data_IF_212924033454
#
_entry.id   IF_212924033454
#
_cell.length_a   1.000
_cell.length_b   1.000
_cell.length_c   1.000
_cell.angle_alpha   90.00
_cell.angle_beta   90.00
_cell.angle_gamma   90.00
#
_symmetry.space_group_name_H-M   'P 1'
#
loop_
_entity.id
_entity.type
_entity.pdbx_description
1 polymer ?
#
# COMPACT_ATOMS: atom_id res chain seq x y z
N UNK A 1 -9.64 -52.00 -15.50
CA UNK A 1 -9.89 -50.63 -15.89
C UNK A 1 -10.81 -49.61 -15.53
N UNK A 2 -10.77 -48.40 -15.60
CA UNK A 2 -11.34 -47.54 -15.03
C UNK A 2 -10.77 -46.26 -15.07
N UNK A 3 -11.44 -45.19 -15.35
CA UNK A 3 -10.93 -43.42 -14.92
C UNK A 3 -10.29 -43.43 -13.77
N UNK A 4 -9.59 -42.76 -13.39
CA UNK A 4 -8.73 -41.92 -12.36
C UNK A 4 -9.54 -40.96 -11.42
N UNK A 5 -9.94 -41.20 -10.37
CA UNK A 5 -10.79 -40.32 -9.73
C UNK A 5 -10.05 -38.72 -9.77
N UNK A 6 -10.86 -37.55 -9.50
CA UNK A 6 -10.29 -36.51 -10.00
C UNK A 6 -10.42 -36.01 -8.06
N UNK A 7 -8.69 -34.89 -8.37
CA UNK A 7 -8.17 -34.49 -7.34
C UNK A 7 -9.19 -33.40 -6.67
N UNK A 8 -8.86 -33.57 -5.40
CA UNK A 8 -10.35 -32.78 -4.15
C UNK A 8 -9.65 -30.88 -4.52
N UNK A 9 -10.39 -30.12 -4.55
CA UNK A 9 -10.18 -28.97 -4.59
C UNK A 9 -9.37 -28.39 -3.31
N UNK A 10 -8.25 -27.73 -3.32
CA UNK A 10 -7.27 -27.15 -1.82
C UNK A 10 -8.45 -26.01 -1.35
N UNK A 11 -8.57 -25.87 0.38
CA UNK A 11 -8.92 -25.02 1.36
C UNK A 11 -7.80 -23.78 1.08
N UNK A 12 -8.10 -22.91 1.51
CA UNK A 12 -7.88 -21.47 1.39
C UNK A 12 -5.93 -21.88 2.08
N UNK A 13 -5.48 -21.35 1.56
CA UNK A 13 -4.07 -21.46 1.31
C UNK A 13 -3.26 -22.94 0.75
N UNK A 14 -4.45 -23.88 0.83
CA UNK A 14 -4.11 -24.96 0.27
C UNK A 14 -4.01 -25.71 -1.08
N UNK A 15 -2.60 -26.43 -1.45
CA UNK A 15 -2.31 -26.79 -3.26
C UNK A 15 -3.79 -27.77 -3.51
N UNK A 16 -4.19 -27.70 -4.73
CA UNK A 16 -5.16 -28.79 -5.27
C UNK A 16 -4.60 -30.42 -5.34
N UNK A 17 -5.51 -30.79 -4.87
CA UNK A 17 -5.20 -32.38 -4.78
C UNK A 17 -5.06 -32.95 -5.92
N UNK A 18 -3.86 -34.16 -6.64
CA UNK A 18 -3.50 -34.50 -7.48
C UNK A 18 -4.84 -35.56 -8.34
N UNK A 19 -4.94 -35.58 -9.80
CA UNK A 19 -5.61 -37.01 -9.82
C UNK A 19 -5.23 -38.42 -10.10
N UNK A 20 -6.42 -38.82 -9.68
CA UNK A 20 -5.92 -40.28 -9.92
C UNK A 20 -4.98 -40.60 -10.94
N UNK A 21 -4.28 -41.90 -11.43
CA UNK A 21 -3.92 -42.71 -12.70
C UNK A 21 -5.24 -43.55 -12.77
N UNK A 22 -5.49 -43.72 -14.36
CA UNK A 22 -5.89 -44.91 -14.32
C UNK A 22 -5.01 -45.64 -14.62
N UNK A 23 -5.42 -47.39 -14.83
CA UNK A 23 -4.83 -48.76 -14.48
C UNK A 23 -4.42 -48.73 -16.13
N UNK A 24 -4.78 -49.60 -16.54
CA UNK A 24 -4.21 -50.54 -18.30
C UNK A 24 -5.21 -49.56 -19.16
N UNK A 25 -6.38 -49.42 -18.76
CA UNK A 25 -7.27 -48.49 -19.98
C UNK A 25 -8.40 -47.30 -19.09
N UNK A 26 -8.32 -46.55 -19.34
CA UNK A 26 -8.89 -45.73 -19.22
C UNK A 26 -8.45 -44.05 -18.75
N UNK A 27 -9.15 -43.17 -18.79
CA UNK A 27 -8.58 -41.46 -18.76
C UNK A 27 -7.99 -41.59 -16.87
N UNK A 28 -6.84 -40.22 -17.02
CA UNK A 28 -6.53 -39.76 -15.82
C UNK A 28 -7.64 -38.81 -15.34
N UNK A 29 -7.38 -38.93 -14.07
CA UNK A 29 -8.42 -37.79 -13.07
C UNK A 29 -7.95 -36.59 -13.28
N UNK A 30 -8.66 -35.44 -13.70
CA UNK A 30 -8.40 -34.29 -13.44
C UNK A 30 -7.71 -33.89 -12.00
N UNK A 31 -6.81 -33.00 -11.90
CA UNK A 31 -6.33 -32.40 -10.57
C UNK A 31 -7.44 -31.15 -10.38
N UNK A 32 -7.33 -31.12 -8.85
CA UNK A 32 -8.58 -30.13 -7.96
C UNK A 32 -8.08 -28.78 -8.28
N UNK A 33 -8.46 -27.97 -8.21
CA UNK A 33 -7.93 -26.51 -7.94
C UNK A 33 -7.29 -26.37 -6.85
N UNK A 34 -6.21 -24.81 -7.09
CA UNK A 34 -5.93 -24.53 -6.06
C UNK A 34 -6.54 -23.85 -4.58
N UNK A 35 -6.76 -23.58 -3.58
CA UNK A 35 -7.32 -22.44 -2.58
C UNK A 35 -6.50 -21.32 -2.61
N UNK A 36 -7.64 -20.47 -2.80
CA UNK A 36 -7.49 -19.13 -2.37
C UNK A 36 -6.78 -18.61 -1.42
N UNK A 37 -5.85 -17.92 -1.67
CA UNK A 37 -5.01 -17.06 -0.70
C UNK A 37 -5.25 -16.79 0.51
N UNK A 38 -4.64 -16.49 1.59
CA UNK A 38 -4.93 -15.73 2.76
C UNK A 38 -4.86 -14.42 2.62
N UNK A 39 -5.31 -13.02 3.02
CA UNK A 39 -5.16 -11.69 3.14
C UNK A 39 -3.68 -11.88 2.64
N UNK A 40 -3.39 -11.25 1.53
CA UNK A 40 -1.57 -10.88 1.23
C UNK A 40 -1.21 -12.04 0.87
N UNK A 41 -1.26 -12.79 0.95
CA UNK A 41 -0.67 -14.17 -0.02
C UNK A 41 -0.95 -14.72 -1.21
N UNK A 42 -0.37 -15.22 -1.60
CA UNK A 42 -0.35 -15.78 -2.79
C UNK A 42 -1.27 -17.22 -2.90
N UNK A 43 -2.25 -17.03 -4.16
CA UNK A 43 -2.91 -17.76 -4.11
C UNK A 43 -2.58 -19.42 -4.00
N UNK A 44 -2.55 -20.59 -3.79
CA UNK A 44 -2.10 -22.03 -3.70
C UNK A 44 -2.18 -22.58 -5.34
N UNK A 45 -0.95 -23.69 -5.53
CA UNK A 45 -0.98 -23.78 -6.81
C UNK A 45 -2.03 -24.80 -7.17
N UNK A 46 -2.63 -25.29 -8.14
CA UNK A 46 -3.29 -26.57 -8.88
C UNK A 46 -2.89 -27.94 -8.86
N UNK A 47 -3.75 -28.67 -8.52
CA UNK A 47 -2.65 -30.09 -8.47
C UNK A 47 -2.97 -30.64 -10.00
N UNK A 48 -1.89 -31.72 -9.95
CA UNK A 48 -1.50 -32.31 -10.95
C UNK A 48 -2.28 -33.32 -12.01
N UNK A 49 -2.81 -33.10 -13.24
CA UNK A 49 -3.77 -34.16 -13.57
C UNK A 49 -2.75 -36.10 -13.22
N UNK A 50 -3.84 -36.63 -13.45
CA UNK A 50 -3.48 -37.92 -13.18
C UNK A 50 -2.88 -38.78 -14.83
N UNK A 51 -2.02 -39.75 -14.43
CA UNK A 51 -1.89 -40.57 -15.97
C UNK A 51 -2.70 -41.35 -16.95
N UNK A 52 -3.47 -41.04 -18.21
CA UNK A 52 -3.92 -41.78 -18.60
C UNK A 52 -3.81 -43.67 -18.57
N UNK A 53 -4.33 -44.14 -18.48
CA UNK A 53 -3.90 -45.95 -18.81
C UNK A 53 -2.97 -46.18 -19.58
N UNK A 54 -2.05 -47.57 -19.05
CA UNK A 54 -0.93 -47.12 -19.70
C UNK A 54 -0.97 -48.15 -21.14
N UNK A 55 -1.95 -48.93 -21.52
CA UNK A 55 -2.12 -49.40 -23.08
C UNK A 55 -2.93 -47.83 -23.76
N UNK A 56 -3.91 -47.77 -23.39
CA UNK A 56 -5.30 -46.38 -23.74
C UNK A 56 -5.53 -46.10 -22.62
N UNK A 57 -5.80 -44.54 -23.37
CA UNK A 57 -5.89 -43.60 -22.33
C UNK A 57 -5.34 -42.11 -22.72
N UNK A 58 -6.29 -41.01 -22.25
CA UNK A 58 -5.85 -39.62 -21.96
C UNK A 58 -5.78 -39.10 -20.57
N UNK A 59 -4.53 -38.34 -20.51
CA UNK A 59 -4.00 -37.67 -19.18
C UNK A 59 -5.01 -36.96 -18.53
N UNK A 60 -5.26 -36.77 -17.26
CA UNK A 60 -5.95 -35.58 -16.84
C UNK A 60 -5.71 -34.62 -17.07
N UNK A 61 -6.48 -33.34 -17.00
CA UNK A 61 -5.85 -32.15 -16.70
C UNK A 61 -5.63 -31.39 -15.70
N UNK A 62 -4.63 -30.60 -15.77
CA UNK A 62 -4.10 -30.46 -14.60
C UNK A 62 -5.31 -28.99 -13.52
N UNK A 63 -5.43 -28.80 -12.87
CA UNK A 63 -5.96 -28.32 -11.84
C UNK A 63 -5.47 -26.74 -11.88
N UNK A 64 -6.77 -25.45 -12.29
CA UNK A 64 -6.28 -24.33 -12.15
C UNK A 64 -5.26 -23.72 -10.93
N UNK A 65 -5.05 -22.60 -11.12
CA UNK A 65 -4.20 -22.66 -9.87
C UNK A 65 -5.69 -21.36 -8.99
N UNK A 66 -5.26 -21.42 -7.85
CA UNK A 66 -6.35 -20.32 -6.74
C UNK A 66 -5.86 -18.68 -6.57
N UNK A 67 -6.96 -18.14 -6.96
CA UNK A 67 -6.97 -16.97 -6.77
C UNK A 67 -5.81 -15.84 -5.65
N UNK A 68 -5.44 -15.03 -5.78
CA UNK A 68 -4.46 -14.53 -4.52
C UNK A 68 -5.53 -13.99 -3.36
N UNK A 69 -4.52 -13.48 -2.41
CA UNK A 69 -5.67 -13.03 -1.64
C UNK A 69 -5.79 -11.35 -1.57
N UNK A 70 -6.40 -10.78 -1.03
CA UNK A 70 -6.98 -9.21 -1.39
C UNK A 70 -5.92 -9.15 -0.35
N UNK A 71 -5.04 -7.67 -0.91
CA UNK A 71 -4.88 -6.68 0.19
C UNK A 71 -5.98 -6.00 0.77
N UNK A 72 -6.04 -6.14 2.40
CA UNK A 72 -6.90 -5.87 3.13
C UNK A 72 -6.63 -4.19 3.85
N UNK A 73 -5.33 -3.98 3.59
CA UNK A 73 -4.40 -2.78 4.51
C UNK A 73 -3.91 -1.84 3.26
N UNK A 74 -4.24 -0.43 3.67
CA UNK A 74 -3.97 0.77 2.94
C UNK A 74 -2.95 1.09 2.33
N UNK A 75 -2.69 0.70 1.04
CA UNK A 75 -1.65 0.50 -0.02
C UNK A 75 -0.77 -0.81 -0.30
N UNK A 76 -1.22 -1.41 0.22
CA UNK A 76 -0.49 -2.93 0.39
C UNK A 76 -1.46 -3.81 -0.99
N UNK A 77 -0.84 -3.85 -1.72
CA UNK A 77 -0.91 -5.72 -2.91
C UNK A 77 -1.93 -6.49 -2.28
N UNK A 78 -2.32 -6.95 -3.17
CA UNK A 78 -2.91 -8.35 -2.86
C UNK A 78 -1.91 -9.70 -3.18
N UNK A 79 -1.85 -10.44 -2.83
CA UNK A 79 -1.38 -12.11 -3.39
C UNK A 79 -1.34 -12.16 -4.54
N UNK A 80 -0.39 -12.98 -4.86
CA UNK A 80 -0.09 -13.56 -6.42
C UNK A 80 -1.32 -14.57 -7.06
N UNK A 81 -1.48 -14.50 -7.87
CA UNK A 81 -2.26 -15.75 -8.14
C UNK A 81 -1.71 -17.49 -8.22
N UNK A 82 -2.21 -18.26 -7.84
CA UNK A 82 -1.50 -19.16 -7.62
C UNK A 82 -0.87 -19.94 -9.15
N UNK A 83 -0.32 -21.33 -9.43
CA UNK A 83 0.27 -21.36 -10.81
C UNK A 83 -0.72 -22.58 -10.80
N UNK A 84 -1.07 -22.94 -12.39
CA UNK A 84 -2.18 -24.34 -12.49
C UNK A 84 -1.26 -25.40 -12.54
N UNK A 85 -1.71 -26.37 -12.28
CA UNK A 85 -0.81 -27.87 -12.41
C UNK A 85 -0.58 -28.12 -13.42
N UNK A 86 0.09 -29.07 -13.50
CA UNK A 86 0.49 -29.77 -14.59
C UNK A 86 -0.82 -31.02 -15.40
N UNK A 87 -0.79 -31.44 -16.36
CA UNK A 87 -1.18 -32.28 -17.18
C UNK A 87 -0.82 -33.20 -17.19
N UNK A 88 -1.71 -34.64 -16.71
CA UNK A 88 -0.88 -36.12 -16.61
C UNK A 88 -0.75 -36.29 -17.88
N UNK A 89 0.18 -37.61 -17.93
CA UNK A 89 0.62 -38.18 -19.26
C UNK A 89 -0.38 -39.42 -19.94
N UNK A 90 -0.20 -39.18 -21.24
CA UNK A 90 -1.34 -39.91 -22.35
C UNK A 90 -0.64 -41.45 -21.96
N UNK A 91 -1.69 -42.46 -21.93
CA UNK A 91 -1.09 -43.91 -22.51
C UNK A 91 -0.20 -43.83 -23.73
N UNK A 92 0.17 -45.16 -24.45
CA UNK A 92 0.81 -45.51 -25.74
C UNK A 92 -0.37 -45.29 -26.95
N UNK A 93 -1.57 -45.44 -26.30
CA UNK A 93 -2.34 -44.76 -27.12
C UNK A 93 -3.42 -43.57 -26.23
N UNK A 94 -3.14 -42.33 -26.32
CA UNK A 94 -3.75 -41.21 -26.18
C UNK A 94 -2.94 -40.05 -25.82
N UNK A 95 -3.75 -39.17 -25.48
CA UNK A 95 -3.15 -37.61 -25.58
C UNK A 95 -2.42 -37.26 -23.94
N UNK A 96 -1.95 -36.56 -23.61
CA UNK A 96 -1.63 -36.13 -22.49
C UNK A 96 -2.71 -34.75 -22.22
N UNK A 97 -2.83 -34.69 -20.85
CA UNK A 97 -3.91 -33.59 -20.41
C UNK A 97 -3.14 -32.32 -20.27
N UNK A 98 -3.79 -31.05 -20.50
CA UNK A 98 -3.85 -29.97 -20.58
C UNK A 98 -3.17 -29.39 -19.33
N UNK A 99 -2.25 -28.64 -19.41
CA UNK A 99 -1.89 -28.04 -18.43
C UNK A 99 -3.12 -27.14 -17.46
N UNK A 100 -3.03 -27.09 -15.85
CA UNK A 100 -4.16 -25.63 -15.28
C UNK A 100 -3.82 -25.04 -15.72
N UNK A 101 -5.26 -23.87 -15.63
CA UNK A 101 -4.81 -22.28 -15.96
C UNK A 101 -4.23 -21.81 -14.55
N UNK A 102 -3.29 -21.00 -14.87
CA UNK A 102 -3.02 -20.17 -13.59
C UNK A 102 -4.09 -19.47 -12.55
N UNK A 103 -4.28 -18.82 -11.76
CA UNK A 103 -4.93 -18.23 -10.66
C UNK A 103 -4.64 -17.13 -11.25
N UNK A 104 -5.76 -15.69 -10.81
CA UNK A 104 -6.17 -14.87 -10.75
C UNK A 104 -5.34 -14.04 -9.77
N UNK A 105 -4.78 -12.79 -9.86
CA UNK A 105 -4.25 -12.35 -9.20
C UNK A 105 -5.21 -11.37 -7.59
N UNK A 106 -4.98 -11.16 -6.55
CA UNK A 106 -6.11 -10.88 -5.66
C UNK A 106 -6.18 -9.37 -5.60
N UNK A 107 -7.23 -8.72 -5.37
CA UNK A 107 -7.34 -7.23 -5.81
C UNK A 107 -6.39 -6.54 -4.62
N UNK A 108 -6.04 -5.52 -5.18
CA UNK A 108 -5.08 -4.48 -3.97
C UNK A 108 -5.99 -3.85 -3.26
N UNK A 109 -5.73 -3.72 -1.83
CA UNK A 109 -6.53 -3.08 -1.00
C UNK A 109 -7.15 -1.65 -1.23
N UNK A 110 -7.56 -1.06 -0.66
CA UNK A 110 -8.44 0.09 -0.83
C UNK A 110 -8.44 1.45 -1.35
N UNK A 111 -6.94 1.60 -1.53
CA UNK A 111 -6.23 2.58 -2.15
C UNK A 111 -5.80 2.77 -3.17
N UNK A 112 -6.30 3.67 -4.14
CA UNK A 112 -5.55 3.83 -5.57
C UNK A 112 -4.23 3.53 -5.85
N UNK A 113 -3.02 3.18 -5.06
CA UNK A 113 -1.45 3.02 -5.08
C UNK A 113 -1.60 1.37 -5.14
N UNK A 114 -2.40 0.50 -4.48
CA UNK A 114 -2.46 -0.62 -4.26
C UNK A 114 -2.55 -1.63 -5.45
N UNK A 115 -1.06 -1.96 -6.06
CA UNK A 115 -0.69 -2.98 -6.95
C UNK A 115 -1.73 -4.36 -6.77
N UNK A 116 -2.27 -4.80 -8.05
CA UNK A 116 -2.93 -6.18 -7.61
C UNK A 116 -2.16 -7.33 -7.86
N UNK A 117 -2.08 -8.37 -7.36
CA UNK A 117 -1.19 -9.26 -7.87
C UNK A 117 -1.20 -9.96 -8.99
N UNK A 118 -0.06 -10.67 -9.27
CA UNK A 118 0.11 -10.97 -10.84
C UNK A 118 -0.44 -12.40 -10.92
N UNK A 119 -0.73 -12.65 -12.23
CA UNK A 119 -1.08 -13.99 -12.57
C UNK A 119 -0.31 -15.09 -12.55
N UNK A 120 -0.96 -16.30 -12.02
CA UNK A 120 0.02 -16.94 -12.04
C UNK A 120 0.08 -17.91 -12.92
N UNK A 121 1.16 -18.52 -13.20
CA UNK A 121 2.00 -18.85 -14.62
C UNK A 121 0.95 -20.00 -15.18
N UNK A 122 1.31 -20.51 -16.18
CA UNK A 122 0.40 -21.96 -16.59
C UNK A 122 1.17 -23.00 -16.17
N UNK A 123 0.16 -24.06 -15.79
CA UNK A 123 1.19 -25.30 -15.28
C UNK A 123 1.53 -25.99 -16.96
N UNK A 124 2.29 -26.45 -16.95
CA UNK A 124 3.04 -27.02 -17.92
C UNK A 124 2.31 -28.59 -18.34
N UNK A 125 2.91 -28.84 -19.58
CA UNK A 125 2.21 -30.33 -20.26
C UNK A 125 3.13 -30.81 -19.83
N UNK A 126 2.85 -32.48 -20.16
CA UNK A 126 4.04 -33.25 -20.38
C UNK A 126 3.66 -33.60 -21.84
N UNK A 127 5.34 -34.04 -22.40
CA UNK A 127 5.44 -35.01 -23.38
C UNK A 127 4.25 -35.22 -24.24
N UNK A 128 3.35 -34.75 -25.64
CA UNK A 128 2.23 -35.34 -25.75
C UNK A 128 0.31 -34.29 -25.39
N UNK A 129 1.13 -33.53 -23.79
CA UNK A 129 -0.25 -32.69 -23.94
C UNK A 129 -0.07 -30.88 -24.53
N UNK A 130 -0.91 -30.05 -24.67
CA UNK A 130 -0.64 -28.80 -24.11
C UNK A 130 -1.04 -28.25 -23.00
N UNK A 131 0.08 -27.32 -22.73
CA UNK A 131 0.18 -26.76 -21.49
C UNK A 131 -0.84 -25.94 -21.45
N UNK A 132 -1.63 -25.48 -20.27
CA UNK A 132 -2.42 -24.43 -20.06
C UNK A 132 -2.68 -23.22 -20.11
N UNK A 133 -3.26 -22.26 -20.32
CA UNK A 133 -3.13 -21.08 -21.16
C UNK A 133 -3.02 -20.23 -19.35
N UNK A 134 -2.03 -19.53 -19.58
CA UNK A 134 -1.25 -18.54 -18.11
C UNK A 134 -3.23 -18.13 -17.56
N UNK A 135 -3.16 -17.70 -16.40
CA UNK A 135 -4.06 -16.98 -15.83
C UNK A 135 -3.75 -15.47 -16.03
N UNK A 136 -5.27 -14.86 -16.46
CA UNK A 136 -5.41 -13.36 -16.77
C UNK A 136 -5.21 -12.66 -15.19
N UNK A 137 -3.76 -11.83 -15.63
CA UNK A 137 -3.43 -10.88 -14.09
C UNK A 137 -4.95 -10.24 -13.72
N UNK A 138 -4.53 -10.58 -12.28
CA UNK A 138 -5.69 -9.97 -11.51
C UNK A 138 -5.79 -8.53 -11.41
N UNK A 139 -7.08 -7.83 -12.12
CA UNK A 139 -7.40 -6.38 -12.61
C UNK A 139 -6.29 -5.42 -11.47
N UNK A 140 -5.58 -4.05 -11.52
CA UNK A 140 -5.24 -3.60 -10.97
C UNK A 140 -6.28 -2.99 -9.74
N UNK A 141 -6.21 -3.11 -8.38
CA UNK A 141 -7.22 -2.24 -7.47
C UNK A 141 -8.21 -1.36 -8.36
N UNK A 142 -9.45 -1.59 -7.74
CA UNK A 142 -10.30 -0.83 -9.15
C UNK A 142 -9.56 0.51 -8.98
N UNK A 143 -9.65 1.23 -9.71
CA UNK A 143 -9.42 3.06 -9.41
C UNK A 143 -10.52 3.70 -8.52
N UNK A 144 -9.86 3.62 -7.00
CA UNK A 144 -10.89 3.69 -6.08
C UNK A 144 -11.62 4.63 -7.01
N UNK A 145 -13.41 4.21 -6.08
CA UNK A 145 -14.19 5.67 -6.73
C UNK A 145 -14.02 7.04 -6.42
N UNK A 146 -13.92 7.96 -7.25
CA UNK A 146 -13.80 9.09 -6.58
C UNK A 146 -14.57 9.67 -6.11
N UNK A 147 -14.76 10.33 -4.83
CA UNK A 147 -15.83 11.05 -4.08
C UNK A 147 -15.32 12.18 -3.57
N UNK A 148 -15.56 13.26 -4.38
CA UNK A 148 -15.52 14.25 -4.15
C UNK A 148 -16.41 15.06 -2.68
N UNK A 149 -15.70 15.70 -1.47
CA UNK A 149 -15.89 16.06 -0.20
C UNK A 149 -16.30 18.18 -0.89
N UNK A 150 -17.59 17.82 -0.41
CA UNK A 150 -17.62 19.76 -0.71
C UNK A 150 -18.38 20.45 1.01
N UNK A 151 -17.80 21.66 1.25
CA UNK A 151 -18.23 21.46 2.69
C UNK A 151 -17.94 23.41 2.17
N UNK A 152 -18.75 23.87 3.08
CA UNK A 152 -18.17 25.77 2.97
C UNK A 152 -17.43 25.90 3.50
N UNK A 153 -16.68 25.38 4.67
CA UNK A 153 -15.10 25.47 5.41
C UNK A 153 -13.98 25.40 4.41
N UNK A 154 -13.85 24.71 3.11
CA UNK A 154 -13.04 25.00 2.01
C UNK A 154 -13.45 26.09 1.61
N UNK A 155 -12.00 26.77 1.40
CA UNK A 155 -11.55 28.11 0.93
C UNK A 155 -10.22 28.12 0.42
N UNK A 156 -10.06 27.83 -0.77
CA UNK A 156 -8.56 27.98 -1.09
C UNK A 156 -7.49 26.38 -0.19
N UNK A 157 -7.88 24.77 -0.41
CA UNK A 157 -7.76 24.16 0.33
C UNK A 157 -5.92 24.02 -0.06
N UNK A 158 -5.22 23.30 0.65
CA UNK A 158 -3.91 23.37 0.83
C UNK A 158 -3.30 22.11 0.94
N UNK A 159 -2.85 21.97 2.11
CA UNK A 159 -2.43 20.01 2.55
C UNK A 159 -3.78 19.78 3.21
N UNK A 160 -3.01 18.10 3.21
CA UNK A 160 -4.34 17.27 3.95
C UNK A 160 -3.00 16.23 4.52
N UNK A 161 -3.42 16.16 5.60
CA UNK A 161 -2.86 14.84 6.13
C UNK A 161 -3.40 14.04 7.08
N UNK A 162 -3.47 12.72 7.35
CA UNK A 162 -4.23 11.72 7.88
C UNK A 162 -3.87 10.89 9.42
N UNK A 163 -4.01 11.35 10.50
CA UNK A 163 -3.98 10.89 11.49
C UNK A 163 -4.25 9.05 11.40
N UNK A 164 -3.08 8.81 11.99
CA UNK A 164 -3.87 7.39 11.81
C UNK A 164 -4.62 7.02 12.98
N UNK A 165 -5.90 6.36 12.42
CA UNK A 165 -6.39 5.98 13.80
C UNK A 165 -7.57 7.14 13.98
N UNK A 166 -7.23 8.11 13.41
CA UNK A 166 -8.02 9.36 14.01
C UNK A 166 -8.53 10.41 12.50
N UNK A 167 -8.80 11.54 12.51
CA UNK A 167 -9.63 12.39 11.41
C UNK A 167 -8.26 12.89 10.52
N UNK A 168 -9.19 13.46 9.55
CA UNK A 168 -8.25 14.22 8.21
C UNK A 168 -8.30 15.64 8.39
N UNK A 169 -7.02 16.18 8.32
CA UNK A 169 -6.88 17.64 8.78
C UNK A 169 -6.54 18.19 7.33
N UNK A 170 -7.36 19.13 6.97
CA UNK A 170 -7.20 20.29 5.61
C UNK A 170 -7.00 21.45 5.79
N UNK A 171 -5.81 21.71 5.32
CA UNK A 171 -5.49 23.72 5.23
C UNK A 171 -6.28 24.41 4.33
N UNK A 172 -6.92 25.47 4.73
CA UNK A 172 -7.77 26.59 3.86
C UNK A 172 -7.20 27.59 4.43
N UNK A 173 -6.37 27.85 3.08
CA UNK A 173 -5.38 29.16 3.38
C UNK A 173 -6.16 30.29 3.14
N UNK A 174 -7.72 30.28 2.37
CA UNK A 174 -8.14 31.65 2.34
C UNK A 174 -8.91 31.94 3.32
N UNK A 175 -9.07 30.92 4.34
CA UNK A 175 -9.90 31.56 5.60
C UNK A 175 -9.07 31.64 6.44
N UNK A 176 -8.18 30.84 7.12
CA UNK A 176 -7.29 31.16 7.99
C UNK A 176 -7.80 29.97 8.98
N UNK A 177 -8.14 28.09 8.45
CA UNK A 177 -8.72 27.73 9.02
C UNK A 177 -8.29 26.25 8.40
N UNK A 178 -8.38 25.45 9.79
CA UNK A 178 -8.55 23.79 9.32
C UNK A 178 -9.69 22.71 9.36
N UNK A 179 -10.38 22.24 8.33
CA UNK A 179 -11.43 21.81 8.42
C UNK A 179 -10.90 20.33 9.06
N UNK A 180 -11.50 19.74 9.45
CA UNK A 180 -11.73 18.43 10.38
C UNK A 180 -12.27 17.02 9.91
N UNK A 181 -12.06 16.04 8.77
CA UNK A 181 -12.83 15.20 8.15
C UNK A 181 -12.95 13.84 9.10
N UNK A 182 -13.99 13.51 8.78
CA UNK A 182 -14.08 11.98 9.73
C UNK A 182 -13.67 11.17 8.32
N UNK A 183 -13.15 10.69 8.68
CA UNK A 183 -12.57 9.34 7.35
C UNK A 183 -13.19 7.81 7.44
N UNK A 184 -14.51 8.13 8.11
CA UNK A 184 -15.59 6.61 7.63
C UNK A 184 -16.48 7.02 7.05
N UNK A 185 -17.41 8.01 7.69
CA UNK A 185 -18.23 9.33 6.86
C UNK A 185 -17.59 10.02 5.25
N UNK A 186 -16.49 10.52 5.28
CA UNK A 186 -16.05 11.56 4.59
C UNK A 186 -16.88 12.70 4.56
N UNK A 187 -17.14 12.84 6.05
CA UNK A 187 -17.59 14.48 6.21
C UNK A 187 -17.07 15.37 7.01
N UNK A 188 -16.97 16.54 6.77
CA UNK A 188 -16.45 17.67 7.51
C UNK A 188 -17.28 17.50 9.02
N UNK A 189 -16.65 17.67 9.87
CA UNK A 189 -17.08 17.20 11.25
C UNK A 189 -16.65 18.75 12.32
N UNK A 190 -15.50 19.20 11.96
CA UNK A 190 -15.27 20.97 12.57
C UNK A 190 -14.35 21.33 11.67
N UNK A 191 -14.88 23.09 11.99
CA UNK A 191 -13.33 23.73 11.58
C UNK A 191 -12.78 24.50 12.49
N UNK A 192 -10.93 24.15 12.80
CA UNK A 192 -10.28 25.24 13.69
C UNK A 192 -9.78 26.11 13.23
N UNK A 193 -9.84 27.40 13.88
CA UNK A 193 -9.57 28.28 13.31
C UNK A 193 -7.63 28.67 14.18
N UNK A 194 -7.11 29.15 13.00
CA UNK A 194 -5.63 28.66 13.15
C UNK A 194 -4.94 30.10 12.53
N UNK A 195 -3.45 29.98 12.37
CA UNK A 195 -2.44 31.56 11.90
C UNK A 195 -3.23 31.29 10.77
N UNK A 196 -2.76 32.64 9.95
CA UNK A 196 -2.50 33.34 8.77
C UNK A 196 -2.16 32.60 7.62
N UNK A 197 -2.99 32.26 6.74
CA UNK A 197 -2.16 31.29 5.62
C UNK A 197 -1.86 30.29 5.88
N UNK A 198 -2.55 29.59 6.48
CA UNK A 198 -2.37 28.25 6.71
C UNK A 198 -2.25 26.59 5.57
N UNK A 199 -0.76 26.52 5.37
CA UNK A 199 -0.30 25.52 4.11
C UNK A 199 -0.18 24.29 4.38
N UNK A 200 1.07 24.01 4.81
CA UNK A 200 1.65 22.31 4.59
C UNK A 200 0.45 22.19 6.48
N UNK A 201 0.20 20.78 6.38
CA UNK A 201 0.24 20.18 7.42
C UNK A 201 0.68 18.85 8.16
N UNK A 202 0.70 18.21 8.82
CA UNK A 202 1.82 17.29 9.14
C UNK A 202 1.30 16.58 10.79
N UNK A 203 0.95 15.24 10.74
CA UNK A 203 0.56 14.73 11.90
C UNK A 203 1.73 13.81 12.39
N UNK A 204 2.21 14.00 14.16
CA UNK A 204 3.28 12.92 14.48
C UNK A 204 2.37 11.76 15.05
N UNK A 205 3.16 10.97 14.18
CA UNK A 205 2.87 9.22 14.43
C UNK A 205 3.32 9.26 15.99
N UNK A 206 3.77 9.58 16.34
CA UNK A 206 4.40 9.18 17.75
C UNK A 206 3.15 9.53 18.88
N UNK A 207 2.79 11.19 19.00
CA UNK A 207 2.15 11.77 19.66
C UNK A 207 0.24 12.06 19.05
N UNK A 208 0.20 11.94 18.01
CA UNK A 208 -0.81 12.11 17.21
C UNK A 208 -0.93 13.44 17.26
N UNK A 209 -0.22 14.94 17.89
CA UNK A 209 -0.33 16.27 17.24
C UNK A 209 -0.36 16.51 16.19
N UNK A 210 -1.26 17.56 15.52
CA UNK A 210 -0.84 17.69 14.28
C UNK A 210 -0.06 19.07 14.33
N UNK A 211 0.39 19.41 13.13
CA UNK A 211 1.55 20.94 13.00
C UNK A 211 1.13 21.25 11.94
N UNK A 212 0.89 22.20 12.09
CA UNK A 212 0.45 23.46 10.61
C UNK A 212 1.45 24.80 10.78
N UNK A 213 1.71 24.80 9.13
CA UNK A 213 2.64 26.09 8.90
C UNK A 213 1.26 26.93 8.54
N UNK A 214 1.76 28.43 8.92
CA UNK A 214 0.76 29.05 8.85
C UNK A 214 2.17 30.22 7.83
N UNK A 215 1.66 30.48 6.56
CA UNK A 215 2.65 30.97 6.06
C UNK A 215 3.07 32.64 5.87
N UNK A 216 2.25 33.35 6.30
CA UNK A 216 1.29 34.43 6.36
C UNK A 216 1.89 35.32 7.63
N UNK A 217 1.41 34.31 8.56
CA UNK A 217 2.18 34.40 10.30
C UNK A 217 3.61 34.04 10.48
N UNK A 218 4.46 33.41 9.19
CA UNK A 218 5.51 32.80 10.09
C UNK A 218 5.57 31.73 11.21
N UNK A 219 4.92 31.11 11.66
CA UNK A 219 4.66 30.21 12.75
C UNK A 219 3.85 28.59 12.41
N UNK A 220 4.12 27.63 13.11
CA UNK A 220 3.67 26.56 13.23
C UNK A 220 2.57 26.39 14.48
N UNK A 221 1.19 25.92 14.03
CA UNK A 221 0.13 25.56 15.06
C UNK A 221 0.11 23.88 15.42
N UNK A 222 0.46 24.60 17.00
CA UNK A 222 0.56 22.61 17.16
C UNK A 222 -1.03 22.04 17.88
N UNK A 223 -1.88 21.69 16.95
CA UNK A 223 -3.14 21.07 17.42
C UNK A 223 -3.49 19.76 17.87
N UNK A 224 -4.37 19.79 19.37
CA UNK A 224 -4.55 18.64 19.76
C UNK A 224 -5.78 17.60 19.13
N UNK A 225 -5.28 16.76 18.94
CA UNK A 225 -6.48 15.48 17.96
C UNK A 225 -7.65 15.36 18.80
N UNK A 226 -7.42 15.45 20.03
CA UNK A 226 -8.40 15.23 21.03
C UNK A 226 -9.89 15.65 21.47
N UNK A 227 -9.38 17.42 21.08
CA UNK A 227 -9.66 18.22 21.90
C UNK A 227 -10.25 19.29 20.40
N UNK A 228 -9.52 18.93 18.80
CA UNK A 228 -9.41 20.05 17.90
C UNK A 228 -9.20 21.58 18.06
N UNK A 229 -8.60 21.38 18.82
CA UNK A 229 -7.99 22.71 19.38
C UNK A 229 -6.64 23.33 19.26
N UNK A 230 -5.82 24.31 18.88
CA UNK A 230 -4.95 24.86 18.62
C UNK A 230 -3.83 25.11 20.21
N UNK A 231 -3.25 24.44 20.40
CA UNK A 231 -2.68 24.22 21.81
C UNK A 231 -1.33 25.20 22.12
N UNK A 232 -0.89 25.10 20.80
CA UNK A 232 0.75 26.12 20.59
C UNK A 232 1.10 26.90 19.27
N UNK A 233 1.77 27.45 19.31
CA UNK A 233 2.05 28.70 18.31
C UNK A 233 3.61 28.54 18.56
N UNK A 234 4.38 28.32 17.06
CA UNK A 234 5.82 28.08 17.45
C UNK A 234 6.31 29.24 16.53
N UNK A 235 6.92 30.11 16.84
CA UNK A 235 7.67 31.15 15.67
C UNK A 235 8.74 30.24 14.77
N UNK A 236 8.60 30.80 13.23
CA UNK A 236 9.70 29.87 12.60
C UNK A 236 10.11 31.22 12.03
N UNK A 237 10.74 30.36 10.57
CA UNK A 237 11.17 31.67 9.60
C UNK A 237 10.15 32.00 8.79
N UNK A 238 10.58 32.86 7.67
CA UNK A 238 9.61 33.63 7.16
C UNK A 238 9.15 32.86 5.61
N UNK A 239 7.85 32.99 5.61
CA UNK A 239 7.06 32.21 4.74
C UNK A 239 6.72 30.83 4.83
N UNK A 240 6.45 30.47 6.45
CA UNK A 240 6.24 28.65 6.57
C UNK A 240 5.52 28.07 5.75
N UNK A 241 5.84 27.16 5.21
CA UNK A 241 5.23 26.62 3.67
C UNK A 241 5.22 24.75 4.37
N UNK A 242 5.90 24.12 3.82
CA UNK A 242 6.15 23.04 4.05
C UNK A 242 6.50 22.20 5.46
N UNK A 243 5.91 21.00 5.57
CA UNK A 243 6.04 20.81 7.13
C UNK A 243 6.47 19.37 7.22
N UNK A 244 7.34 18.57 7.82
CA UNK A 244 7.30 16.80 8.05
C UNK A 244 8.03 16.48 9.12
N UNK A 245 7.48 15.09 9.70
CA UNK A 245 7.65 14.85 10.89
C UNK A 245 8.78 13.95 10.74
N UNK A 246 9.72 13.95 11.34
CA UNK A 246 9.97 12.39 11.56
C UNK A 246 9.94 11.71 12.36
N UNK A 247 9.50 10.38 12.41
CA UNK A 247 9.11 9.54 13.41
C UNK A 247 9.98 8.88 14.04
N UNK A 248 9.92 9.92 15.61
CA UNK A 248 11.14 9.42 16.95
C UNK A 248 12.03 10.41 16.29
N UNK A 249 11.59 11.34 15.93
CA UNK A 249 12.85 12.74 15.74
C UNK A 249 12.03 14.02 15.71
N UNK A 250 12.71 15.14 15.09
CA UNK A 250 12.02 16.44 14.81
C UNK A 250 11.34 16.69 13.60
N UNK A 251 11.03 17.81 13.78
CA UNK A 251 9.87 18.47 12.78
C UNK A 251 10.67 19.35 12.13
N UNK A 252 10.66 19.38 10.68
CA UNK A 252 11.49 19.98 9.82
C UNK A 252 10.03 21.03 8.91
N UNK A 253 10.55 22.06 8.83
CA UNK A 253 9.69 23.48 8.50
C UNK A 253 10.54 24.40 7.38
N UNK A 254 10.03 24.39 6.17
CA UNK A 254 10.68 24.99 4.97
C UNK A 254 10.08 26.80 5.40
N UNK A 255 10.91 27.35 5.40
CA UNK A 255 11.26 28.75 5.46
C UNK A 255 11.34 29.69 4.20
N UNK A 256 9.98 29.47 3.22
CA UNK A 256 9.96 30.01 1.50
C UNK A 256 10.72 31.28 1.38
N UNK A 257 10.72 32.41 2.44
CA UNK A 257 11.50 33.52 1.87
C UNK A 257 12.46 33.84 3.05
N UNK A 258 12.99 32.61 3.37
CA UNK A 258 14.12 33.09 4.16
C UNK A 258 15.26 32.01 3.69
N UNK A 259 14.56 30.85 2.62
CA UNK A 259 15.80 30.11 2.15
C UNK A 259 16.36 28.78 2.99
N UNK A 260 15.81 28.61 4.62
CA UNK A 260 15.75 28.15 5.31
C UNK A 260 15.23 27.06 5.62
N UNK A 261 15.78 25.81 6.56
CA UNK A 261 14.65 25.01 7.21
C UNK A 261 15.13 25.31 8.67
N UNK A 262 13.49 25.50 8.92
CA UNK A 262 13.61 25.22 10.83
C UNK A 262 13.63 24.06 11.63
N UNK A 263 13.91 23.83 12.47
CA UNK A 263 14.17 22.56 13.21
C UNK A 263 13.25 22.38 14.19
N UNK A 264 12.11 21.49 14.68
CA UNK A 264 11.30 21.90 16.02
C UNK A 264 11.73 20.92 16.83
N UNK A 265 12.01 20.64 18.08
CA UNK A 265 11.71 19.11 19.27
C UNK A 265 10.22 19.03 19.21
N UNK A 266 9.65 17.92 18.91
CA UNK A 266 8.33 17.67 19.26
C UNK A 266 8.49 17.54 20.95
N UNK A 267 9.23 17.20 22.03
CA UNK A 267 8.84 17.00 22.96
C UNK A 267 8.84 18.52 23.90
N UNK A 268 9.46 19.46 23.16
CA UNK A 268 9.04 20.75 23.82
C UNK A 268 8.34 21.72 22.92
N UNK A 269 7.93 21.23 21.77
CA UNK A 269 7.32 21.91 20.60
C UNK A 269 8.10 23.71 20.65
N UNK A 270 9.46 23.41 20.40
CA UNK A 270 10.27 24.83 20.23
C UNK A 270 11.48 24.53 19.04
N UNK A 271 11.99 25.89 18.86
CA UNK A 271 12.49 25.59 17.45
C UNK A 271 14.25 25.22 18.10
N UNK A 272 15.03 24.23 17.55
CA UNK A 272 16.10 23.83 18.40
C UNK A 272 17.00 24.33 16.97
N UNK A 273 18.19 24.91 17.79
CA UNK A 273 19.48 25.39 17.10
C UNK A 273 19.01 26.29 16.40
N UNK A 274 20.22 26.69 15.13
CA UNK A 274 19.83 27.59 13.93
C UNK A 274 19.41 27.30 12.79
N UNK A 275 18.72 28.34 12.12
CA UNK A 275 17.59 27.62 10.76
C UNK A 275 18.75 26.88 10.07
N UNK A 276 18.11 26.16 8.99
CA UNK A 276 19.61 25.76 8.22
C UNK A 276 19.47 25.96 6.53
N UNK A 277 20.40 26.25 6.31
CA UNK A 277 20.48 27.20 5.01
C UNK A 277 20.40 26.32 4.00
N UNK A 278 19.51 26.44 3.47
CA UNK A 278 19.02 25.44 1.94
C UNK A 278 18.99 26.42 0.47
N UNK A 279 18.44 25.80 -0.63
CA UNK A 279 18.18 26.67 -1.92
C UNK A 279 17.33 27.98 -1.88
N UNK A 280 16.90 28.40 -2.95
CA UNK A 280 15.95 29.75 -3.17
C UNK A 280 14.39 28.84 -3.02
N UNK A 281 14.12 29.62 -2.25
CA UNK A 281 12.46 28.90 -2.20
C UNK A 281 12.30 27.79 -1.95
N UNK A 282 12.34 26.73 -0.76
CA UNK A 282 12.01 25.99 -0.53
C UNK A 282 10.46 25.70 0.29
N UNK A 283 10.17 24.51 -1.11
CA UNK A 283 8.76 24.31 -0.62
C UNK A 283 8.42 23.11 -0.05
N UNK A 284 9.08 21.96 -0.57
CA UNK A 284 8.61 20.57 -0.07
C UNK A 284 9.35 20.20 0.93
N UNK A 285 8.96 19.13 1.62
CA UNK A 285 10.06 18.68 2.37
C UNK A 285 9.40 17.16 3.17
N UNK A 286 10.65 16.08 3.16
CA UNK A 286 10.47 14.76 3.29
C UNK A 286 11.43 14.15 4.11
N UNK A 287 10.86 13.78 5.11
CA UNK A 287 12.00 12.86 5.72
C UNK A 287 12.33 11.06 5.30
N UNK A 288 12.83 10.80 5.27
CA UNK A 288 13.43 9.27 5.07
C UNK A 288 13.24 8.78 6.54
N UNK A 289 12.04 7.49 6.52
CA UNK A 289 11.45 7.39 8.23
C UNK A 289 12.71 6.24 8.72
N UNK A 290 13.52 5.93 7.81
CA UNK A 290 14.72 4.68 8.38
C UNK A 290 15.84 5.35 8.55
N UNK A 291 16.45 6.17 7.57
CA UNK A 291 17.73 6.84 7.85
C UNK A 291 17.69 8.32 8.53
N UNK A 292 16.36 8.87 8.79
CA UNK A 292 16.72 10.36 9.56
C UNK A 292 17.04 11.65 8.83
N UNK A 293 17.31 10.86 7.21
CA UNK A 293 17.86 11.76 6.40
C UNK A 293 16.67 13.07 5.72
N UNK A 294 16.41 14.06 5.19
CA UNK A 294 15.78 15.05 4.75
C UNK A 294 15.97 15.36 3.89
N UNK A 295 15.05 15.60 2.98
CA UNK A 295 14.87 16.23 1.20
C UNK A 295 13.99 17.65 1.21
N UNK A 296 14.92 18.51 0.73
CA UNK A 296 13.81 19.32 0.45
C UNK A 296 14.21 20.48 -0.84
N UNK A 297 12.82 20.17 -1.55
CA UNK A 297 12.80 21.13 -2.64
C UNK A 297 12.82 22.53 -2.62
N UNK A 298 13.95 22.83 -3.58
CA UNK A 298 14.25 24.67 -3.79
C UNK A 298 13.66 24.54 -5.30
N UNK A 299 12.41 25.64 -5.10
CA UNK A 299 11.68 25.75 -6.13
C UNK A 299 12.24 26.70 -7.28
N UNK A 300 13.44 27.53 -6.77
CA UNK A 300 13.54 28.79 -7.96
C UNK A 300 15.10 28.42 -7.92
N UNK A 301 15.85 27.32 -7.62
CA UNK A 301 17.47 27.33 -8.02
C UNK A 301 16.85 25.77 -8.63
N UNK A 302 15.71 25.29 -8.79
CA UNK A 302 15.66 23.57 -10.05
C UNK A 302 16.31 23.00 -8.96
N UNK A 303 16.44 22.87 -7.23
CA UNK A 303 17.39 21.67 -7.03
C UNK A 303 16.88 21.31 -5.91
N UNK A 304 17.62 20.21 -4.85
CA UNK A 304 17.20 19.28 -3.64
C UNK A 304 18.30 19.48 -2.75
N UNK A 305 17.84 20.46 -2.11
CA UNK A 305 19.16 20.17 -0.87
C UNK A 305 18.65 18.70 0.20
N UNK A 306 19.60 18.17 0.49
CA UNK A 306 19.79 17.24 1.36
C UNK A 306 20.79 17.26 2.93
N UNK A 307 19.56 17.13 3.95
CA UNK A 307 20.10 17.52 5.19
C UNK A 307 20.22 15.96 5.83
N UNK A 308 21.70 15.50 6.31
CA UNK A 308 22.28 14.48 7.05
C UNK A 308 22.79 15.35 8.79
N UNK A 309 22.53 14.05 9.66
CA UNK A 309 23.00 14.44 10.85
C UNK A 309 22.38 14.93 12.19
N UNK A 310 21.32 14.49 12.35
CA UNK A 310 20.62 13.85 13.03
C UNK A 310 20.03 12.30 13.53
N UNK A 311 20.89 12.39 14.25
CA UNK A 311 20.95 10.95 15.06
C UNK A 311 19.31 10.41 15.03
N UNK A 312 19.02 9.20 14.51
CA UNK A 312 17.56 9.08 15.06
C UNK A 312 17.64 8.99 16.52
N UNK A 313 17.04 9.23 17.32
CA UNK A 313 16.84 8.92 18.46
C UNK A 313 16.27 7.72 18.64
N UNK A 314 17.18 6.73 19.34
CA UNK A 314 17.25 5.66 19.57
C UNK A 314 15.68 5.02 20.59
N UNK A 315 14.49 4.54 19.99
CA UNK A 315 13.32 4.10 21.25
C UNK A 315 14.30 3.52 22.05
N UNK A 316 14.75 3.78 23.05
CA UNK A 316 15.07 2.90 23.98
C UNK A 316 13.50 1.77 24.68
N UNK A 317 13.53 1.03 24.19
CA UNK A 317 12.61 -0.28 24.98
C UNK A 317 13.01 -0.50 26.15
N UNK A 318 12.28 0.34 27.04
CA UNK A 318 12.55 -0.35 28.21
C UNK A 318 11.98 -1.28 28.44
N UNK A 319 12.43 -2.29 28.92
CA UNK A 319 12.09 -3.76 28.81
C UNK A 319 11.77 -3.72 30.72
N UNK A 320 10.24 -3.92 30.60
CA UNK A 320 10.07 -4.20 32.19
C UNK A 320 9.14 -5.36 31.92
#
# INVERSE_FOLDING_TARGET
WGNGGNGGSGAPGQAGGAGGAAGLIGNGGAGGAGGQGLPFEAGANGGAGGAGGWLFGNGGAGGVGGAGGAGTTFGVAGGDGGTGGVGGHGGLIGVGGHGGDGGTGGTGGAVSLARAGTAGGAGGGPAGGIGGAGGVGGAGGAAGAVTTITHASFNDPHGVAVNPGGNIYVTNQGSNTVSVIDPVTNTVTGSITDGNGPSGVAVSPVTGLVFVTNFDSNTVSVIDPNTNTVTGSIPVGTGAYGVAVNPGGNIYVTNQFSNTVSVIDPATNTVTGSPIPVGLDPTGVAVNPVTGVVYVTNSLDDTVSVITGEPARSVCSAAI
#
